data_IF_056781990030
#
_entry.id   IF_056781990030
#
_cell.length_a   1.000
_cell.length_b   1.000
_cell.length_c   1.000
_cell.angle_alpha   90.00
_cell.angle_beta   90.00
_cell.angle_gamma   90.00
#
_symmetry.space_group_name_H-M   'P 1'
#
loop_
_entity.id
_entity.type
_entity.pdbx_description
1 polymer ?
#
# COMPACT_ATOMS: atom_id res chain seq x y z
N UNK A 1 24.52 -9.60 54.77
CA UNK A 1 23.04 -10.04 54.51
C UNK A 1 22.60 -8.63 53.80
N UNK A 2 22.51 -8.60 52.62
CA UNK A 2 21.63 -7.18 52.59
C UNK A 2 20.47 -7.65 51.31
N UNK A 3 18.88 -7.56 51.76
CA UNK A 3 17.98 -8.53 51.52
C UNK A 3 16.97 -6.79 51.23
N UNK A 4 17.66 -6.18 50.36
CA UNK A 4 16.51 -5.35 50.21
C UNK A 4 16.10 -5.33 48.68
N UNK A 5 15.32 -6.56 48.61
CA UNK A 5 14.40 -6.86 47.19
C UNK A 5 13.06 -5.61 47.47
N UNK A 6 13.10 -4.53 46.19
CA UNK A 6 12.30 -3.72 46.07
C UNK A 6 10.99 -3.75 46.44
N UNK A 7 10.29 -3.18 47.13
CA UNK A 7 8.73 -3.92 47.53
C UNK A 7 7.91 -3.89 46.05
N UNK A 8 6.94 -4.48 45.87
CA UNK A 8 5.93 -4.21 44.57
C UNK A 8 4.79 -3.50 45.10
N UNK A 9 5.04 -2.41 44.97
CA UNK A 9 3.90 -1.61 44.63
C UNK A 9 2.88 -1.43 44.43
N UNK A 10 1.44 -1.16 44.40
CA UNK A 10 0.32 -1.20 43.87
C UNK A 10 0.45 -0.51 42.69
N UNK A 11 1.06 0.50 42.37
CA UNK A 11 1.46 0.92 40.69
C UNK A 11 2.28 0.44 40.39
N UNK A 12 3.54 0.01 40.77
CA UNK A 12 4.13 -0.93 39.90
C UNK A 12 3.27 -2.35 39.06
N UNK A 13 2.40 -2.88 40.12
CA UNK A 13 1.39 -3.58 39.71
C UNK A 13 1.09 -3.66 38.46
N UNK A 14 0.23 -2.25 38.58
CA UNK A 14 -1.01 -1.48 37.65
C UNK A 14 -0.34 -1.64 36.49
N UNK A 15 1.10 -0.76 36.48
CA UNK A 15 2.00 -0.69 35.13
C UNK A 15 2.32 -2.01 34.59
N UNK A 16 2.67 -2.94 35.60
CA UNK A 16 3.10 -4.33 34.62
C UNK A 16 1.96 -4.90 34.35
N UNK A 17 0.63 -4.78 34.73
CA UNK A 17 -0.34 -5.17 34.04
C UNK A 17 -1.11 -4.41 32.93
N UNK A 18 -1.02 -3.40 32.75
CA UNK A 18 -0.66 -2.21 31.48
C UNK A 18 -0.10 -2.90 30.63
N UNK A 19 1.63 -2.77 31.03
CA UNK A 19 2.52 -3.78 29.98
C UNK A 19 1.83 -4.44 29.15
N UNK A 20 1.62 -6.02 30.06
CA UNK A 20 1.23 -7.06 29.27
C UNK A 20 0.22 -7.02 28.52
N UNK A 21 -0.98 -6.18 28.68
CA UNK A 21 -1.83 -5.96 28.12
C UNK A 21 -1.55 -5.03 26.88
N UNK A 22 -0.61 -4.51 26.75
CA UNK A 22 -0.08 -3.84 25.17
C UNK A 22 0.70 -5.10 24.54
N UNK A 23 1.39 -5.54 25.39
CA UNK A 23 2.32 -6.88 24.35
C UNK A 23 1.02 -7.83 24.15
N UNK A 24 -0.11 -8.09 24.62
CA UNK A 24 -1.03 -9.36 24.54
C UNK A 24 -1.51 -8.97 23.46
N UNK A 25 -2.12 -7.73 22.89
CA UNK A 25 -2.69 -6.93 22.42
C UNK A 25 -1.67 -7.34 21.20
N UNK A 26 -0.66 -6.42 20.85
CA UNK A 26 0.30 -6.79 19.67
C UNK A 26 0.78 -7.79 19.48
N UNK A 27 0.71 -8.82 20.38
CA UNK A 27 1.64 -10.33 19.81
C UNK A 27 0.32 -10.76 19.07
N UNK A 28 -1.25 -10.77 19.64
CA UNK A 28 -2.56 -11.17 18.76
C UNK A 28 -3.02 -10.67 17.63
N UNK A 29 -2.56 -9.38 17.77
CA UNK A 29 -2.40 -8.65 16.46
C UNK A 29 -1.46 -9.35 15.73
N UNK A 30 -0.42 -9.67 15.85
CA UNK A 30 0.85 -10.22 14.78
C UNK A 30 0.31 -11.99 14.30
N UNK A 31 0.02 -12.83 15.22
CA UNK A 31 -0.91 -13.93 15.23
C UNK A 31 -1.40 -13.60 13.97
N UNK A 32 -2.65 -12.72 13.83
CA UNK A 32 -3.86 -12.98 12.89
C UNK A 32 -3.03 -12.18 11.78
N UNK A 33 -2.28 -11.29 11.23
CA UNK A 33 -1.88 -11.05 10.25
C UNK A 33 -0.38 -11.84 9.53
N UNK A 34 -0.23 -13.10 10.44
CA UNK A 34 0.79 -14.34 10.02
C UNK A 34 -0.41 -15.33 9.70
N UNK A 35 -1.18 -15.36 10.32
CA UNK A 35 -2.38 -16.34 9.93
C UNK A 35 -2.94 -16.01 8.78
N UNK A 36 -3.28 -14.52 8.24
CA UNK A 36 -4.11 -14.12 6.90
C UNK A 36 -2.77 -14.16 6.04
N UNK A 37 -1.41 -13.94 6.15
CA UNK A 37 -0.47 -14.16 5.19
C UNK A 37 -0.20 -15.73 4.92
N UNK A 38 -0.22 -16.64 5.60
CA UNK A 38 -0.39 -18.00 5.63
C UNK A 38 -1.02 -18.52 5.06
N UNK A 39 -2.90 -18.01 5.15
CA UNK A 39 -4.02 -18.67 4.18
C UNK A 39 -3.83 -17.57 3.17
N UNK A 40 -2.75 -16.83 2.73
CA UNK A 40 -2.92 -16.30 1.07
C UNK A 40 -1.58 -16.85 0.59
N UNK A 41 -0.66 -17.18 1.36
CA UNK A 41 0.24 -17.72 0.58
C UNK A 41 -0.09 -19.02 -0.19
N UNK A 42 -0.86 -19.69 0.39
CA UNK A 42 -1.38 -21.20 0.58
C UNK A 42 -2.84 -21.23 0.07
N UNK A 43 -3.49 -20.75 -0.67
CA UNK A 43 -5.27 -20.40 -0.77
C UNK A 43 -5.29 -22.11 -1.18
N UNK A 44 -6.56 -22.22 -0.18
CA UNK A 44 -7.04 -23.68 -0.35
C UNK A 44 -8.38 -22.86 -1.33
N UNK A 45 -8.76 -23.23 -2.71
CA UNK A 45 -9.85 -23.17 -3.72
C UNK A 45 -10.90 -23.76 -3.24
N UNK A 46 -12.14 -22.86 -3.27
CA UNK A 46 -13.45 -23.49 -3.35
C UNK A 46 -13.64 -24.65 -4.79
N UNK A 47 -14.21 -25.94 -4.24
CA UNK A 47 -14.06 -27.01 -5.75
C UNK A 47 -15.55 -26.25 -6.85
N UNK A 48 -15.65 -26.86 -7.55
CA UNK A 48 -16.47 -26.75 -8.50
C UNK A 48 -17.92 -26.49 -8.36
N UNK A 49 -17.90 -27.65 -7.24
CA UNK A 49 -19.72 -27.58 -6.54
C UNK A 49 -19.45 -26.62 -5.50
N UNK A 50 -19.10 -26.02 -5.14
CA UNK A 50 -19.26 -25.34 -4.00
C UNK A 50 -19.35 -23.86 -4.92
N UNK A 51 -18.53 -23.30 -6.15
CA UNK A 51 -18.74 -22.54 -6.31
C UNK A 51 -20.39 -22.43 -7.32
N UNK A 52 -20.98 -23.37 -7.73
CA UNK A 52 -21.93 -23.45 -8.27
C UNK A 52 -23.03 -23.37 -7.51
N UNK A 53 -23.26 -23.80 -6.87
CA UNK A 53 -23.84 -23.83 -5.37
C UNK A 53 -24.00 -22.32 -5.00
N UNK A 54 -23.53 -21.32 -5.16
CA UNK A 54 -23.52 -19.91 -5.01
C UNK A 54 -24.29 -19.19 -6.24
N UNK A 55 -24.51 -17.78 -5.05
CA UNK A 55 -25.76 -16.93 -6.53
C UNK A 55 -24.82 -16.51 -7.30
N UNK A 56 -24.87 -16.41 -8.70
CA UNK A 56 -24.24 -16.28 -9.98
C UNK A 56 -25.35 -15.02 -10.67
N UNK A 57 -26.29 -14.39 -10.15
CA UNK A 57 -27.21 -13.81 -10.76
C UNK A 57 -26.56 -11.96 -11.05
N UNK A 58 -26.73 -11.72 -12.58
CA UNK A 58 -26.42 -10.74 -12.61
C UNK A 58 -26.94 -9.15 -11.61
N UNK A 59 -28.20 -9.54 -11.23
CA UNK A 59 -28.69 -8.72 -10.18
C UNK A 59 -27.73 -8.51 -8.80
N UNK A 60 -27.18 -9.71 -8.11
CA UNK A 60 -26.52 -9.48 -7.26
C UNK A 60 -25.02 -9.16 -7.43
N UNK A 61 -24.21 -9.84 -8.56
CA UNK A 61 -23.03 -9.10 -9.21
C UNK A 61 -22.73 -7.54 -9.40
N UNK A 62 -23.69 -7.39 -10.14
CA UNK A 62 -23.69 -5.93 -10.62
C UNK A 62 -23.92 -4.56 -8.97
N UNK A 63 -24.95 -5.44 -7.97
CA UNK A 63 -25.11 -4.52 -6.93
C UNK A 63 -23.71 -4.41 -5.92
N UNK A 64 -22.99 -6.18 -6.32
CA UNK A 64 -21.30 -5.90 -5.54
C UNK A 64 -20.60 -4.86 -5.92
N UNK A 65 -20.40 -5.01 -7.57
CA UNK A 65 -19.35 -4.60 -8.02
C UNK A 65 -19.55 -2.70 -7.59
N UNK A 66 -20.91 -2.60 -7.60
CA UNK A 66 -21.45 -1.21 -6.95
C UNK A 66 -20.98 -1.07 -5.87
N UNK A 67 -20.73 -1.67 -4.83
CA UNK A 67 -20.58 -1.72 -3.18
C UNK A 67 -19.09 -1.45 -3.61
N UNK A 68 -18.39 -2.27 -4.16
CA UNK A 68 -16.66 -2.48 -4.65
C UNK A 68 -16.09 -1.01 -5.05
N UNK A 69 -16.75 -0.42 -5.21
CA UNK A 69 -16.67 1.14 -5.86
C UNK A 69 -16.37 1.58 -4.74
N UNK A 70 -17.01 1.48 -3.68
CA UNK A 70 -17.28 2.65 -2.09
C UNK A 70 -16.48 2.01 -1.09
N UNK A 71 -15.24 1.30 -1.17
CA UNK A 71 -15.13 0.18 0.38
C UNK A 71 -14.37 1.23 1.21
N UNK A 72 -14.68 0.84 2.14
CA UNK A 72 -14.13 1.61 3.27
C UNK A 72 -14.53 0.76 4.77
N UNK A 73 -14.34 1.20 6.00
CA UNK A 73 -14.01 -0.12 6.80
C UNK A 73 -15.33 -0.10 7.28
N UNK A 74 -16.34 0.51 7.56
CA UNK A 74 -18.07 0.32 8.02
C UNK A 74 -18.00 -0.51 6.96
N UNK A 75 -18.20 -0.49 5.61
CA UNK A 75 -18.81 -1.25 4.56
C UNK A 75 -18.03 -2.92 4.28
N UNK A 76 -16.75 -3.04 5.02
CA UNK A 76 -16.16 -4.06 4.50
C UNK A 76 -16.62 -5.49 4.83
N UNK A 77 -17.04 -5.48 5.90
CA UNK A 77 -17.81 -6.42 6.59
C UNK A 77 -19.20 -6.71 5.67
N UNK A 78 -19.78 -6.25 5.16
CA UNK A 78 -20.96 -6.81 4.62
C UNK A 78 -20.42 -7.47 2.80
N UNK A 79 -19.18 -6.19 2.76
CA UNK A 79 -19.16 -6.95 1.56
C UNK A 79 -17.95 -7.75 1.77
N UNK A 80 -17.23 -8.43 3.02
CA UNK A 80 -16.62 -9.99 2.52
C UNK A 80 -18.02 -10.63 2.68
N UNK A 81 -19.42 -10.52 3.11
CA UNK A 81 -20.43 -11.48 3.02
C UNK A 81 -20.67 -11.47 1.67
N UNK A 82 -21.17 -10.75 1.51
CA UNK A 82 -21.88 -10.57 -0.29
C UNK A 82 -20.73 -11.43 -1.19
N UNK A 83 -19.34 -11.02 -1.20
CA UNK A 83 -18.23 -11.57 -1.72
C UNK A 83 -18.43 -13.41 -1.48
N UNK A 84 -18.96 -14.09 -0.52
CA UNK A 84 -18.87 -15.40 -0.13
C UNK A 84 -19.83 -15.82 -0.68
N UNK A 85 -21.16 -15.08 -0.75
CA UNK A 85 -22.18 -15.70 -1.03
C UNK A 85 -22.87 -15.78 -2.41
N UNK A 86 -22.05 -14.83 -3.24
CA UNK A 86 -22.12 -14.90 -4.79
C UNK A 86 -21.10 -15.33 -5.64
N UNK A 87 -21.55 -16.02 -6.66
CA UNK A 87 -20.34 -16.25 -7.95
C UNK A 87 -19.47 -15.58 -8.74
N UNK A 88 -18.54 -14.96 -8.32
CA UNK A 88 -17.80 -13.89 -9.25
C UNK A 88 -16.96 -14.80 -10.28
N UNK A 89 -17.27 -15.76 -10.69
CA UNK A 89 -16.04 -16.37 -11.64
C UNK A 89 -16.49 -15.52 -13.19
N UNK A 90 -17.60 -14.92 -13.57
CA UNK A 90 -17.86 -14.60 -14.74
C UNK A 90 -17.88 -13.37 -14.36
N UNK A 91 -17.76 -12.64 -13.65
CA UNK A 91 -17.56 -11.29 -13.08
C UNK A 91 -15.92 -11.11 -12.62
N UNK A 92 -14.80 -11.12 -12.32
CA UNK A 92 -14.15 -11.50 -11.80
C UNK A 92 -12.79 -10.23 -12.61
N UNK A 93 -13.25 -9.37 -14.04
CA UNK A 93 -12.30 -8.68 -14.65
C UNK A 93 -13.44 -7.60 -13.92
N UNK A 94 -14.59 -7.47 -13.79
CA UNK A 94 -15.06 -6.65 -13.53
C UNK A 94 -14.70 -5.96 -12.08
N UNK A 95 -14.95 -6.96 -11.69
CA UNK A 95 -14.63 -7.04 -9.58
C UNK A 95 -13.61 -6.06 -9.56
N UNK A 96 -12.22 -6.89 -10.38
CA UNK A 96 -11.11 -6.10 -10.13
C UNK A 96 -11.38 -4.82 -10.56
N UNK A 97 -11.39 -4.64 -11.90
CA UNK A 97 -11.64 -3.06 -12.08
C UNK A 97 -12.40 -2.06 -11.31
N UNK A 98 -13.52 -2.35 -10.74
CA UNK A 98 -14.03 -1.55 -9.73
C UNK A 98 -13.05 -1.50 -8.23
N UNK A 99 -11.79 -2.53 -8.06
CA UNK A 99 -11.09 -2.34 -7.18
C UNK A 99 -10.13 -1.62 -7.53
N UNK A 100 -9.15 -1.85 -8.33
CA UNK A 100 -8.64 -1.13 -9.19
C UNK A 100 -8.61 0.67 -10.00
N UNK A 101 -9.53 0.15 -10.54
CA UNK A 101 -10.38 2.65 -10.52
C UNK A 101 -11.05 2.97 -9.48
N UNK A 102 -11.34 2.59 -8.63
CA UNK A 102 -11.99 3.08 -7.64
C UNK A 102 -10.76 4.32 -6.91
N UNK A 103 -11.53 5.14 -6.71
CA UNK A 103 -10.04 6.03 -5.73
C UNK A 103 -10.82 5.99 -4.25
N UNK A 104 -10.12 5.29 -3.09
CA UNK A 104 -10.37 5.18 -1.61
C UNK A 104 -9.03 6.00 -0.81
N UNK A 105 -9.90 5.94 0.27
CA UNK A 105 -8.71 7.31 0.81
C UNK A 105 -7.43 5.88 1.30
N UNK A 106 -6.57 6.66 1.62
CA UNK A 106 -5.41 5.53 2.52
C UNK A 106 -5.70 5.25 3.79
N UNK A 107 -6.62 5.31 4.26
CA UNK A 107 -7.14 4.88 5.71
C UNK A 107 -7.76 3.39 4.96
N UNK A 108 -8.52 3.46 4.03
CA UNK A 108 -9.38 2.61 3.68
C UNK A 108 -8.41 1.51 2.90
N UNK A 109 -7.41 1.50 2.95
CA UNK A 109 -6.33 0.62 2.21
C UNK A 109 -6.56 -1.04 2.75
N UNK A 110 -6.36 -0.49 4.52
CA UNK A 110 -6.36 -2.17 4.80
C UNK A 110 -7.34 -2.74 4.29
N UNK A 111 -9.17 -2.25 4.76
CA UNK A 111 -10.15 -2.80 4.38
C UNK A 111 -10.17 -3.60 2.35
N UNK A 112 -9.40 -2.28 1.94
CA UNK A 112 -9.43 -3.48 0.75
C UNK A 112 -8.54 -3.98 0.47
N UNK A 113 -7.48 -4.59 1.32
CA UNK A 113 -6.68 -5.30 1.38
C UNK A 113 -7.53 -6.78 1.61
N UNK A 114 -8.74 -6.39 2.74
CA UNK A 114 -8.88 -8.08 3.21
C UNK A 114 -10.13 -8.70 2.18
N UNK A 115 -10.77 -7.57 1.66
CA UNK A 115 -11.54 -7.92 0.48
C UNK A 115 -10.94 -8.72 -1.00
N UNK A 116 -9.85 -8.33 -0.97
CA UNK A 116 -8.74 -8.15 -1.94
C UNK A 116 -8.37 -10.03 -1.45
N UNK A 117 -7.72 -9.84 -0.42
CA UNK A 117 -7.68 -11.35 0.32
C UNK A 117 -8.48 -12.41 0.12
N UNK A 118 -9.69 -12.04 0.15
CA UNK A 118 -10.84 -12.90 0.24
C UNK A 118 -11.57 -13.04 -1.12
N UNK A 119 -11.22 -12.60 -2.18
CA UNK A 119 -11.17 -12.50 -3.75
C UNK A 119 -10.17 -13.54 -4.16
N UNK A 120 -8.77 -13.45 -3.35
CA UNK A 120 -7.53 -14.02 -3.66
C UNK A 120 -7.76 -15.53 -3.31
N UNK A 121 -7.95 -16.01 -2.28
CA UNK A 121 -8.53 -17.36 -1.85
C UNK A 121 -9.45 -18.13 -2.33
N UNK A 122 -10.24 -17.32 -2.56
CA UNK A 122 -11.61 -17.59 -3.92
C UNK A 122 -11.45 -17.93 -5.40
N UNK A 123 -10.55 -17.41 -5.79
CA UNK A 123 -10.08 -17.08 -7.35
C UNK A 123 -8.77 -17.50 -7.54
N UNK A 124 -8.26 -18.49 -7.98
CA UNK A 124 -6.65 -18.60 -8.83
C UNK A 124 -6.78 -18.36 -9.62
N UNK A 125 -7.45 -17.31 -10.26
CA UNK A 125 -6.97 -16.08 -11.63
C UNK A 125 -6.90 -14.70 -11.02
N UNK A 126 -7.30 -14.48 -9.74
CA UNK A 126 -7.42 -13.62 -9.57
C UNK A 126 -6.39 -12.24 -9.24
N UNK A 127 -4.97 -13.01 -9.07
CA UNK A 127 -3.57 -12.41 -8.95
C UNK A 127 -3.42 -11.76 -10.63
N UNK A 128 -3.83 -12.73 -11.75
CA UNK A 128 -3.79 -12.50 -13.07
C UNK A 128 -4.15 -11.60 -13.62
N UNK A 129 -5.60 -11.01 -12.90
CA UNK A 129 -6.53 -9.75 -13.71
C UNK A 129 -6.30 -8.50 -12.05
N UNK A 130 -5.80 -9.07 -11.24
CA UNK A 130 -5.41 -8.05 -10.26
C UNK A 130 -3.93 -7.19 -10.52
N UNK A 131 -3.29 -8.02 -10.62
CA UNK A 131 -1.33 -7.20 -10.82
C UNK A 131 -1.51 -6.33 -12.45
N UNK A 132 -1.96 -6.81 -13.17
CA UNK A 132 -1.80 -5.77 -14.10
C UNK A 132 -2.93 -4.25 -14.24
N UNK A 133 -3.91 -4.56 -13.77
CA UNK A 133 -5.25 -3.38 -13.36
C UNK A 133 -4.52 -2.49 -12.63
N UNK A 134 -3.68 -3.39 -10.93
CA UNK A 134 -3.01 -2.23 -10.47
C UNK A 134 -1.59 -1.57 -10.55
N UNK A 135 -0.90 -2.21 -11.62
CA UNK A 135 0.38 -1.73 -12.13
C UNK A 135 -0.03 -0.70 -13.38
N UNK A 136 -1.55 -0.36 -13.73
CA UNK A 136 -1.55 0.53 -14.56
C UNK A 136 -2.12 1.88 -14.12
N UNK A 137 -2.40 1.87 -12.67
CA UNK A 137 -2.07 3.07 -11.63
C UNK A 137 -1.13 3.99 -11.68
N UNK A 138 -0.06 3.01 -12.18
CA UNK A 138 1.62 3.75 -12.19
C UNK A 138 2.44 4.64 -13.43
N UNK A 139 0.85 5.09 -14.21
CA UNK A 139 1.06 5.93 -15.03
C UNK A 139 1.92 7.28 -14.95
N UNK A 140 3.53 7.37 -15.56
CA UNK A 140 3.90 8.22 -15.74
C UNK A 140 3.81 9.29 -16.57
N UNK A 141 3.47 10.60 -15.99
CA UNK A 141 3.44 11.56 -17.67
C UNK A 141 4.53 11.51 -18.08
N UNK A 142 4.31 11.69 -19.47
CA UNK A 142 5.53 11.62 -20.21
C UNK A 142 6.04 13.55 -19.95
N UNK A 143 7.54 13.53 -19.82
CA UNK A 143 7.97 15.17 -19.24
C UNK A 143 7.82 15.74 -20.69
N UNK A 144 6.21 16.22 -20.62
CA UNK A 144 6.32 17.17 -21.77
C UNK A 144 7.35 18.34 -22.17
N UNK A 145 8.09 17.45 -23.55
CA UNK A 145 8.32 17.96 -24.47
C UNK A 145 9.08 17.57 -25.02
N UNK A 146 8.51 16.27 -26.25
CA UNK A 146 9.07 15.55 -26.87
C UNK A 146 8.42 15.90 -27.98
N UNK A 147 9.41 16.73 -28.88
CA UNK A 147 9.02 17.37 -29.97
C UNK A 147 8.82 16.65 -31.08
N UNK A 148 7.60 15.90 -31.74
CA UNK A 148 7.75 15.02 -32.78
C UNK A 148 8.60 15.53 -34.17
N UNK A 149 9.29 14.81 -34.47
CA UNK A 149 10.22 14.95 -35.92
C UNK A 149 9.40 15.68 -36.98
N UNK A 150 10.09 16.59 -37.55
CA UNK A 150 8.88 17.56 -38.33
C UNK A 150 9.68 16.76 -39.51
N UNK A 151 8.63 15.82 -40.66
CA UNK A 151 8.85 15.86 -42.36
C UNK A 151 7.26 16.65 -42.68
N UNK A 152 8.02 18.12 -43.49
CA UNK A 152 7.80 18.39 -44.63
C UNK A 152 6.19 18.40 -44.80
N UNK A 153 5.07 19.53 -44.66
CA UNK A 153 4.96 20.85 -45.89
C UNK A 153 4.17 21.69 -45.69
N UNK A 154 4.33 22.55 -45.80
CA UNK A 154 3.19 23.87 -45.51
C UNK A 154 3.06 24.15 -47.30
N UNK A 155 2.00 25.78 -47.25
CA UNK A 155 0.82 26.00 -47.28
C UNK A 155 0.00 26.27 -48.63
N UNK A 156 -1.09 27.65 -48.37
CA UNK A 156 -1.93 27.84 -47.22
C UNK A 156 -3.32 28.00 -47.45
N UNK A 157 -4.46 28.03 -47.17
CA UNK A 157 -5.54 29.58 -46.87
C UNK A 157 -6.59 29.33 -45.09
N UNK A 158 -6.22 30.85 -45.19
CA UNK A 158 -6.96 31.21 -43.44
C UNK A 158 -8.50 31.22 -43.72
N UNK A 159 -9.27 31.87 -42.92
CA UNK A 159 -9.01 32.37 -41.30
C UNK A 159 -9.91 31.62 -40.22
N UNK A 160 -10.03 32.12 -39.37
CA UNK A 160 -10.64 32.93 -38.09
C UNK A 160 -12.02 31.80 -37.17
N UNK A 161 -11.61 31.45 -35.90
CA UNK A 161 -12.13 31.78 -34.71
C UNK A 161 -11.75 31.87 -33.40
N UNK A 162 -11.30 32.47 -32.56
CA UNK A 162 -10.08 32.74 -31.38
C UNK A 162 -10.58 31.87 -30.50
N UNK A 163 -9.15 31.72 -30.11
CA UNK A 163 -9.17 30.39 -29.31
C UNK A 163 -9.49 30.97 -27.76
N UNK A 164 -10.26 30.21 -27.02
CA UNK A 164 -10.28 29.95 -25.76
C UNK A 164 -9.37 29.63 -24.69
N UNK A 165 -8.63 30.02 -24.19
CA UNK A 165 -7.52 29.46 -23.23
C UNK A 165 -7.35 28.31 -22.24
N UNK A 166 -6.70 27.13 -22.49
CA UNK A 166 -6.82 26.44 -21.50
C UNK A 166 -5.48 26.38 -20.95
N UNK A 167 -5.65 27.31 -19.99
CA UNK A 167 -4.82 27.43 -19.10
C UNK A 167 -5.21 27.29 -17.17
N UNK A 168 -5.33 26.36 -17.19
CA UNK A 168 -5.72 25.48 -15.97
C UNK A 168 -5.95 24.43 -15.27
N UNK A 169 -5.86 23.66 -15.85
CA UNK A 169 -6.32 22.00 -15.93
C UNK A 169 -5.40 20.89 -15.40
N UNK A 170 -3.92 21.36 -15.90
CA UNK A 170 -2.66 20.80 -15.34
C UNK A 170 -2.19 20.02 -14.03
N UNK A 171 -2.52 21.17 -13.05
CA UNK A 171 -2.26 21.29 -12.21
C UNK A 171 -3.16 20.07 -10.93
N UNK A 172 -4.20 20.10 -11.05
CA UNK A 172 -5.31 19.56 -10.22
C UNK A 172 -5.29 18.24 -11.23
N UNK A 173 -5.26 17.71 -12.51
CA UNK A 173 -4.83 16.48 -12.91
C UNK A 173 -3.43 15.75 -12.55
N UNK A 174 -2.40 16.60 -12.40
CA UNK A 174 -1.25 15.76 -11.76
C UNK A 174 -1.51 15.54 -9.74
N UNK A 175 -2.43 16.22 -9.02
CA UNK A 175 -2.49 16.09 -7.77
C UNK A 175 -3.32 14.73 -7.51
N UNK A 176 -4.40 14.21 -8.41
CA UNK A 176 -5.21 13.58 -8.59
C UNK A 176 -4.18 12.58 -8.97
N UNK A 177 -3.85 12.47 -10.15
CA UNK A 177 -2.31 11.01 -10.51
C UNK A 177 -1.88 11.27 -9.26
N UNK A 178 -1.10 11.82 -8.90
CA UNK A 178 -0.40 11.46 -7.58
C UNK A 178 -1.23 10.78 -6.23
N UNK A 179 -2.28 11.23 -6.08
CA UNK A 179 -3.16 10.76 -5.07
C UNK A 179 -3.16 9.06 -5.40
N UNK A 180 -3.92 8.51 -6.81
CA UNK A 180 -3.92 7.54 -7.27
C UNK A 180 -2.55 6.99 -7.48
N UNK A 181 -1.70 7.52 -7.93
CA UNK A 181 -0.55 6.66 -7.54
C UNK A 181 0.42 6.55 -6.00
N UNK A 182 0.00 6.90 -4.90
CA UNK A 182 -0.15 6.89 -3.66
C UNK A 182 -0.85 5.76 -3.14
N UNK A 183 -1.88 5.60 -3.17
CA UNK A 183 -3.07 4.69 -2.69
C UNK A 183 -2.82 3.56 -3.62
N UNK A 184 -2.07 3.53 -5.18
CA UNK A 184 -1.76 2.02 -6.04
C UNK A 184 -0.70 1.64 -5.14
N UNK A 185 0.21 2.57 -4.82
CA UNK A 185 1.88 2.13 -4.19
C UNK A 185 1.49 1.43 -2.75
N UNK A 186 0.78 1.92 -1.63
CA UNK A 186 0.21 1.50 -0.26
C UNK A 186 -0.41 0.07 -1.06
N UNK A 187 -1.32 -0.06 -1.98
CA UNK A 187 -1.85 -1.41 -1.76
C UNK A 187 -1.01 -2.52 -2.42
N UNK A 188 -0.23 -2.26 -3.22
CA UNK A 188 0.93 -2.99 -4.30
C UNK A 188 1.44 -3.60 -2.31
N UNK A 189 2.68 -2.70 -1.87
CA UNK A 189 3.26 -2.71 -0.74
C UNK A 189 2.21 -3.88 0.17
N UNK A 190 1.36 -3.39 0.68
CA UNK A 190 0.58 -4.48 1.20
C UNK A 190 0.00 -6.03 0.34
N UNK A 191 -0.19 -5.47 -0.50
CA UNK A 191 -0.49 -6.95 -1.11
C UNK A 191 0.61 -7.51 -1.48
N UNK A 192 1.88 -7.30 -1.48
CA UNK A 192 3.05 -8.03 -1.32
C UNK A 192 3.05 -8.66 -0.02
N UNK A 193 2.89 -7.81 1.05
CA UNK A 193 3.23 -8.51 2.39
C UNK A 193 2.20 -9.00 3.21
N UNK A 194 0.78 -9.10 2.34
CA UNK A 194 0.05 -10.24 2.73
C UNK A 194 0.03 -11.31 1.95
N UNK A 195 1.19 -11.25 0.82
CA UNK A 195 0.97 -12.57 0.07
C UNK A 195 0.17 -12.78 -0.82
N UNK A 196 -0.95 -11.98 -1.14
CA UNK A 196 -1.82 -11.54 -2.14
C UNK A 196 -1.34 -11.48 -3.65
N UNK A 197 -0.12 -10.70 -3.95
CA UNK A 197 0.94 -10.80 -4.71
C UNK A 197 2.25 -11.09 -4.00
N UNK A 198 2.71 -12.23 -5.11
CA UNK A 198 3.82 -13.02 -5.01
C UNK A 198 5.44 -12.11 -4.60
N UNK A 199 6.08 -12.42 -3.45
CA UNK A 199 7.52 -11.45 -3.45
C UNK A 199 8.14 -12.13 -4.23
N UNK A 200 8.47 -13.05 -4.44
CA UNK A 200 9.68 -13.41 -5.32
C UNK A 200 9.15 -13.93 -7.06
N UNK A 201 10.29 -13.97 -8.07
CA UNK A 201 9.86 -14.33 -9.14
C UNK A 201 10.03 -13.37 -10.37
N UNK A 202 9.88 -13.42 -12.11
CA UNK A 202 9.52 -13.02 -12.81
C UNK A 202 8.22 -12.33 -13.10
N UNK A 203 7.41 -11.40 -12.78
CA UNK A 203 6.30 -10.80 -12.91
C UNK A 203 5.97 -10.51 -11.42
N UNK A 204 6.27 -11.01 -10.37
CA UNK A 204 5.97 -10.98 -9.06
C UNK A 204 5.71 -9.47 -8.57
N UNK A 205 4.60 -9.58 -7.56
CA UNK A 205 4.49 -8.18 -6.88
C UNK A 205 5.84 -7.61 -6.24
N UNK A 206 6.33 -8.03 -6.07
CA UNK A 206 7.77 -7.64 -5.43
C UNK A 206 8.63 -7.15 -6.36
N UNK A 207 9.17 -7.87 -7.41
CA UNK A 207 9.49 -7.42 -8.90
C UNK A 207 8.89 -6.08 -9.21
N UNK A 208 7.68 -5.74 -9.66
CA UNK A 208 6.86 -4.89 -9.73
C UNK A 208 7.20 -3.92 -9.05
N UNK A 209 6.80 -3.78 -7.56
CA UNK A 209 7.22 -2.96 -6.69
C UNK A 209 8.60 -1.99 -6.43
N UNK A 210 9.82 -3.12 -7.34
CA UNK A 210 11.03 -2.45 -7.24
C UNK A 210 11.11 -2.06 -8.50
N UNK A 211 10.87 -2.27 -9.68
CA UNK A 211 10.84 -1.66 -11.07
C UNK A 211 10.06 -0.62 -10.89
N UNK A 212 8.75 -0.17 -10.41
CA UNK A 212 7.78 1.10 -10.00
C UNK A 212 9.15 2.15 -9.25
N UNK A 213 9.79 2.29 -8.21
CA UNK A 213 10.70 2.45 -7.14
C UNK A 213 11.38 2.85 -8.04
N UNK A 214 11.83 1.79 -8.70
CA UNK A 214 13.51 2.72 -9.56
C UNK A 214 13.16 3.49 -10.69
N UNK A 215 12.18 3.47 -11.49
CA UNK A 215 11.34 4.13 -12.47
C UNK A 215 10.76 5.57 -11.83
N UNK A 216 10.16 5.57 -10.53
CA UNK A 216 10.00 6.68 -9.71
C UNK A 216 11.21 7.73 -9.79
N UNK A 217 12.56 6.77 -8.83
CA UNK A 217 14.09 7.66 -8.81
C UNK A 217 14.29 8.37 -9.52
N UNK A 218 14.43 7.46 -10.92
CA UNK A 218 14.45 8.32 -12.19
C UNK A 218 14.15 9.24 -12.69
N UNK A 219 12.73 9.63 -12.52
CA UNK A 219 11.77 10.64 -13.10
C UNK A 219 11.82 12.15 -11.66
N UNK A 220 12.26 11.58 -10.32
CA UNK A 220 13.21 12.27 -9.52
C UNK A 220 13.97 12.95 -9.91
N UNK A 221 15.05 12.50 -10.16
CA UNK A 221 16.30 12.79 -10.47
C UNK A 221 16.54 13.39 -12.06
N UNK A 222 15.70 13.45 -12.79
CA UNK A 222 15.12 13.97 -14.16
C UNK A 222 15.13 15.15 -13.89
N UNK A 223 13.80 15.63 -12.98
CA UNK A 223 12.94 16.61 -13.01
C UNK A 223 13.46 17.68 -12.00
N UNK A 224 14.40 17.03 -11.06
CA UNK A 224 15.22 17.64 -10.35
C UNK A 224 16.02 18.38 -10.22
N UNK A 225 16.62 18.12 -11.49
CA UNK A 225 17.99 18.60 -12.49
C UNK A 225 17.22 19.93 -13.23
N UNK A 226 15.87 20.17 -13.21
CA UNK A 226 15.16 21.47 -14.02
C UNK A 226 14.56 22.00 -13.38
N UNK A 227 14.44 23.56 -12.88
CA UNK A 227 13.78 23.95 -11.65
C UNK A 227 12.44 24.34 -11.95
N UNK A 228 12.13 24.13 -13.14
CA UNK A 228 10.60 24.55 -13.43
C UNK A 228 9.80 23.15 -13.21
N UNK A 229 10.65 21.83 -12.43
CA UNK A 229 9.94 20.49 -12.67
C UNK A 229 9.96 20.12 -11.58
N UNK A 230 10.64 21.34 -10.32
CA UNK A 230 11.18 20.84 -8.56
C UNK A 230 9.53 20.06 -8.37
N UNK A 231 8.15 20.60 -8.19
CA UNK A 231 7.35 20.53 -7.66
C UNK A 231 6.62 19.35 -8.00
N UNK A 232 6.81 18.82 -9.61
CA UNK A 232 6.35 17.39 -9.81
C UNK A 232 7.36 16.53 -9.24
N UNK A 233 8.57 16.63 -8.99
CA UNK A 233 9.32 16.00 -8.12
C UNK A 233 8.94 15.15 -6.77
N UNK A 234 8.60 16.66 -6.25
CA UNK A 234 7.93 16.68 -4.86
C UNK A 234 6.74 14.95 -4.65
N UNK A 235 5.87 15.42 -5.92
CA UNK A 235 4.69 14.35 -5.85
C UNK A 235 5.43 12.79 -5.85
N UNK A 236 6.44 12.74 -7.15
CA UNK A 236 6.75 11.39 -7.31
C UNK A 236 7.65 10.97 -6.32
N UNK A 237 8.67 11.79 -4.96
CA UNK A 237 9.12 11.30 -3.83
C UNK A 237 7.95 11.40 -2.54
N UNK A 238 7.06 11.93 -3.25
CA UNK A 238 6.05 11.64 -1.75
C UNK A 238 5.65 10.23 -1.94
N UNK A 239 5.12 9.40 -2.50
CA UNK A 239 5.05 8.26 -3.29
C UNK A 239 6.14 7.47 -2.67
N UNK A 240 7.60 7.53 -2.81
CA UNK A 240 8.72 6.71 -2.52
C UNK A 240 8.40 6.46 -1.10
N UNK A 241 8.49 7.90 -0.40
CA UNK A 241 8.56 8.17 1.21
C UNK A 241 7.19 6.97 1.47
N UNK A 242 6.36 6.97 1.41
CA UNK A 242 5.40 6.37 1.50
C UNK A 242 5.44 5.20 1.39
N UNK A 243 5.63 4.73 -0.08
CA UNK A 243 6.18 3.79 0.15
C UNK A 243 7.22 3.01 0.95
N UNK A 244 8.51 3.61 1.21
CA UNK A 244 9.57 3.27 2.54
C UNK A 244 9.17 2.75 4.00
N UNK A 245 8.07 4.10 3.93
CA UNK A 245 7.52 3.98 5.29
C UNK A 245 6.33 2.53 5.42
N UNK A 246 5.69 2.28 4.30
CA UNK A 246 4.60 1.16 4.38
C UNK A 246 6.08 -0.58 4.64
N UNK A 247 6.99 -0.42 3.80
CA UNK A 247 7.38 -1.72 3.16
C UNK A 247 8.16 -1.67 4.75
N UNK A 248 8.85 -0.75 5.38
CA UNK A 248 9.52 -0.85 6.70
C UNK A 248 8.49 -1.52 7.66
N UNK A 249 7.51 -1.37 7.87
CA UNK A 249 6.35 -1.71 8.91
C UNK A 249 6.13 -3.37 8.78
N UNK A 250 5.31 -2.99 7.00
CA UNK A 250 4.24 -4.11 6.66
C UNK A 250 5.37 -5.16 6.60
N UNK A 251 6.54 -4.91 5.53
CA UNK A 251 7.63 -5.84 4.92
C UNK A 251 8.70 -6.35 5.90
N UNK A 252 9.34 -5.38 6.67
CA UNK A 252 10.55 -5.69 7.42
C UNK A 252 10.61 -5.48 8.47
N UNK A 253 8.71 -5.48 9.07
CA UNK A 253 8.75 -5.45 10.64
C UNK A 253 9.48 -4.31 11.24
N UNK A 254 9.82 -3.16 10.59
CA UNK A 254 10.78 -2.12 11.45
C UNK A 254 9.29 -1.54 11.80
N UNK A 255 9.77 -0.91 13.21
CA UNK A 255 8.74 -0.07 13.90
C UNK A 255 9.37 1.24 13.70
N UNK A 256 8.08 2.14 13.11
CA UNK A 256 7.90 3.76 12.75
C UNK A 256 9.11 4.29 13.71
N UNK A 257 10.29 4.61 13.57
CA UNK A 257 10.70 5.67 14.55
C UNK A 257 10.69 6.64 14.95
N UNK A 258 9.76 6.22 16.33
CA UNK A 258 9.21 7.45 16.87
C UNK A 258 10.10 7.86 17.69
N UNK A 259 10.94 8.67 17.14
CA UNK A 259 11.99 9.34 17.95
C UNK A 259 11.30 10.19 18.86
N UNK A 260 11.19 9.97 20.36
CA UNK A 260 10.27 10.43 21.41
C UNK A 260 11.08 12.48 21.64
N UNK A 261 10.09 13.18 21.48
CA UNK A 261 10.57 14.62 22.22
C UNK A 261 11.56 14.75 22.91
N UNK A 262 11.83 13.86 24.01
CA UNK A 262 13.14 13.75 24.81
C UNK A 262 14.33 13.95 24.93
N UNK A 263 14.63 13.47 23.13
CA UNK A 263 15.88 13.16 22.21
C UNK A 263 16.17 14.73 21.51
N UNK A 264 15.33 15.63 21.52
CA UNK A 264 16.35 16.74 20.91
C UNK A 264 16.77 17.81 21.67
N UNK A 265 17.05 17.79 22.96
CA UNK A 265 17.99 18.17 24.18
C UNK A 265 18.75 17.66 24.12
N UNK A 266 20.12 18.20 23.33
CA UNK A 266 21.25 17.70 23.47
C UNK A 266 22.22 17.76 22.62
N UNK A 267 22.22 19.11 21.84
CA UNK A 267 23.42 19.03 20.63
C UNK A 267 23.85 20.23 21.45
N UNK A 268 25.10 20.63 22.34
CA UNK A 268 25.82 21.19 22.99
C UNK A 268 26.81 20.24 23.43
N UNK A 269 28.40 20.06 22.85
CA UNK A 269 29.78 19.95 22.82
C UNK A 269 29.92 18.73 23.51
N UNK A 270 31.03 18.80 23.18
CA UNK A 270 32.36 17.20 23.92
C UNK A 270 32.47 16.21 23.77
N UNK A 271 33.32 15.81 22.83
CA UNK A 271 34.60 14.67 23.12
C UNK A 271 34.00 13.70 23.37
N UNK A 272 34.46 12.22 22.58
CA UNK A 272 35.07 10.87 22.60
C UNK A 272 34.20 10.19 24.14
N UNK A 273 34.40 8.82 23.35
CA UNK A 273 34.79 7.66 23.94
C UNK A 273 33.46 6.90 24.50
N UNK A 274 32.82 6.17 24.39
CA UNK A 274 32.24 4.91 25.27
C UNK A 274 30.59 4.74 24.98
N UNK A 275 30.15 3.49 24.77
CA UNK A 275 29.46 2.58 25.18
C UNK A 275 28.28 2.85 24.54
N UNK A 276 27.97 1.78 23.35
CA UNK A 276 27.06 0.80 23.26
C UNK A 276 26.15 -0.03 23.99
N UNK A 277 25.03 0.95 24.84
CA UNK A 277 23.99 0.21 25.06
C UNK A 277 22.86 0.85 24.93
N UNK A 278 22.00 0.10 24.24
CA UNK A 278 20.38 0.85 24.15
C UNK A 278 20.05 -0.29 23.85
N UNK A 279 19.96 -1.44 23.78
CA UNK A 279 19.39 -2.53 24.17
C UNK A 279 19.08 -3.46 25.11
N UNK A 280 17.90 -3.58 25.43
CA UNK A 280 17.67 -4.33 26.77
C UNK A 280 18.17 -5.92 26.38
N UNK A 281 18.92 -6.89 27.44
CA UNK A 281 19.42 -7.93 27.18
C UNK A 281 18.37 -9.05 26.64
N UNK A 282 17.22 -9.15 27.00
CA UNK A 282 16.10 -9.53 26.94
C UNK A 282 16.01 -9.89 25.51
N UNK A 283 15.86 -8.51 24.03
CA UNK A 283 16.14 -8.14 23.12
C UNK A 283 16.86 -9.57 22.32
N UNK A 284 17.99 -9.15 22.67
CA UNK A 284 19.34 -9.74 22.09
C UNK A 284 19.51 -11.51 21.96
N UNK A 285 18.90 -12.25 23.05
CA UNK A 285 18.59 -13.46 23.10
C UNK A 285 17.59 -14.02 22.33
N UNK A 286 16.46 -13.24 21.77
CA UNK A 286 15.49 -13.44 20.53
C UNK A 286 15.70 -13.50 19.19
N UNK A 287 17.42 -13.40 19.02
CA UNK A 287 17.58 -13.24 17.72
C UNK A 287 18.77 -14.16 17.05
N UNK A 288 18.89 -15.19 17.98
CA UNK A 288 20.00 -15.83 18.04
C UNK A 288 19.52 -17.28 18.29
N UNK A 289 18.35 -17.50 18.16
CA UNK A 289 17.81 -19.21 17.96
C UNK A 289 16.92 -18.94 16.36
#
# INVERSE_FOLDING_TARGET
MSKDSPAWTPEKIKEIKDTIDVIKKRTQFLINVRSELEANVSPTYPDESTLRSLDSTLKRNTALIKKLKQINEENKASLISDIKQTNQTKYLSEVVSAICECSFKLNDVPAVIKVCSELHRKYSDFQKEFAPALFKNFRFGSPVNATPATSSSAPPSTPSTPAASASGTTATEDKDANRRRRVAMRLLVDSVANGILKSEGVGSGGAALLAICKQLSAMVQAMVAKEDQREGAILYLSVLSLAAKTAATSILGLAPSSTPPSLRAGEGGGDAEGDREGASPFIRGLLEQ
#
